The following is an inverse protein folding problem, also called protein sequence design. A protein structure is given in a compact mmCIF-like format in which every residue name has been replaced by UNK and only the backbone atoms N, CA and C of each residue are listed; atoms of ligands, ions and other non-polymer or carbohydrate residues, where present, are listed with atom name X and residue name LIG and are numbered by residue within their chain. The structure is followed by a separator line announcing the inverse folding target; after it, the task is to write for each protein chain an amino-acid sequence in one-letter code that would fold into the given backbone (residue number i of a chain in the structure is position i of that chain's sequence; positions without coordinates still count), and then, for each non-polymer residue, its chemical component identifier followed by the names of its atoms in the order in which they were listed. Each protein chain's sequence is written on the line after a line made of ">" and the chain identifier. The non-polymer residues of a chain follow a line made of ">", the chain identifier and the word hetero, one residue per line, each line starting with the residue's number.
data_IF_024597826015
#
_entry.id   IF_024597826015
#
_cell.length_a   1.000
_cell.length_b   1.000
_cell.length_c   1.000
_cell.angle_alpha   90.00
_cell.angle_beta   90.00
_cell.angle_gamma   90.00
#
_symmetry.space_group_name_H-M   'P 1'
#
loop_
_entity.id
_entity.type
_entity.pdbx_description
1 polymer ?
#
# COMPACT_ATOMS: atom_id res chain seq x y z
N UNK A 1 -6.06 11.16 -4.82
CA UNK A 1 -5.45 9.31 -5.38
C UNK A 1 -6.44 8.48 -4.91
N UNK A 2 -7.42 7.09 -5.58
CA UNK A 2 -8.27 6.32 -5.47
C UNK A 2 -7.84 4.97 -6.00
N UNK A 3 -8.35 3.91 -5.17
CA UNK A 3 -8.06 2.51 -5.68
C UNK A 3 -9.88 1.81 -6.36
N UNK A 4 -9.86 0.94 -6.69
CA UNK A 4 -11.53 0.40 -6.58
C UNK A 4 -10.48 -1.41 -6.64
N UNK A 5 -11.70 -1.95 -6.34
CA UNK A 5 -11.30 -3.78 -6.38
C UNK A 5 -13.06 -4.19 -6.10
N UNK A 6 -12.80 -4.94 -7.36
CA UNK A 6 -14.06 -5.94 -7.55
C UNK A 6 -14.08 -7.45 -6.44
N UNK A 7 -15.08 -7.37 -5.55
CA UNK A 7 -15.08 -8.29 -4.58
C UNK A 7 -15.08 -9.63 -4.87
N UNK A 8 -15.03 -10.86 -4.60
CA UNK A 8 -15.18 -12.43 -4.63
C UNK A 8 -17.03 -12.68 -4.97
N UNK A 9 -17.22 -11.92 -4.09
CA UNK A 9 -19.32 -11.93 -4.51
C UNK A 9 -19.54 -10.77 -5.45
N UNK A 10 -18.57 -10.23 -6.05
CA UNK A 10 -19.31 -9.55 -7.31
C UNK A 10 -19.47 -8.16 -6.93
N UNK A 11 -19.65 -7.62 -5.28
CA UNK A 11 -19.58 -6.21 -5.14
C UNK A 11 -18.34 -5.50 -5.37
N UNK A 12 -18.50 -3.97 -5.69
CA UNK A 12 -17.45 -3.26 -6.18
C UNK A 12 -17.29 -2.37 -4.89
N UNK A 13 -15.75 -1.81 -4.19
CA UNK A 13 -15.56 -1.29 -3.39
C UNK A 13 -14.57 -0.46 -4.31
N UNK A 14 -14.48 1.06 -4.03
CA UNK A 14 -13.79 1.90 -4.22
C UNK A 14 -13.37 2.65 -3.15
N UNK A 15 -11.87 3.03 -2.79
CA UNK A 15 -11.41 4.15 -1.99
C UNK A 15 -10.66 4.98 -2.39
N UNK A 16 -11.18 6.11 -1.81
CA UNK A 16 -10.32 7.41 -2.47
C UNK A 16 -9.81 8.18 -0.68
N UNK A 17 -8.85 8.79 -0.86
CA UNK A 17 -8.02 10.12 -0.27
C UNK A 17 -9.14 11.28 -0.10
N UNK A 18 -8.95 11.30 0.81
CA UNK A 18 -9.11 12.99 1.30
C UNK A 18 -8.84 14.02 2.01
N UNK A 19 -8.62 15.09 1.87
CA UNK A 19 -7.79 16.08 2.87
C UNK A 19 -8.58 17.75 2.66
N UNK A 20 -8.63 18.09 3.78
CA UNK A 20 -8.67 20.00 3.80
C UNK A 20 -7.56 20.23 2.92
N UNK A 21 -8.26 21.12 2.20
CA UNK A 21 -7.72 22.43 1.27
C UNK A 21 -6.52 22.74 1.75
N UNK A 22 -6.36 23.36 2.49
CA UNK A 22 -5.28 23.66 3.43
C UNK A 22 -5.39 23.37 5.06
N UNK A 23 -4.17 23.18 5.27
CA UNK A 23 -3.11 22.91 6.97
C UNK A 23 -3.37 21.43 6.98
N UNK A 24 -4.28 20.44 6.38
CA UNK A 24 -4.23 19.36 6.40
C UNK A 24 -3.16 18.23 6.85
N UNK A 25 -1.96 18.94 6.36
CA UNK A 25 -0.63 18.46 7.30
C UNK A 25 -0.06 18.80 8.26
N UNK A 26 -0.65 20.16 9.21
CA UNK A 26 -0.52 20.38 10.42
C UNK A 26 -1.85 19.90 11.43
N UNK A 27 -2.97 19.69 10.66
CA UNK A 27 -4.05 18.89 11.26
C UNK A 27 -4.11 17.84 10.76
N UNK A 28 -3.90 16.31 10.90
CA UNK A 28 -3.71 15.05 10.55
C UNK A 28 -5.48 14.98 10.50
N UNK A 29 -5.99 15.06 11.46
CA UNK A 29 -7.61 14.63 11.24
C UNK A 29 -8.62 15.31 10.54
N UNK A 30 -7.98 16.46 9.08
CA UNK A 30 -8.38 16.82 8.26
C UNK A 30 -8.35 16.04 6.90
N UNK A 31 -7.69 14.59 7.40
CA UNK A 31 -7.15 14.15 5.98
C UNK A 31 -7.35 12.82 6.49
N UNK A 32 -7.82 11.53 5.33
CA UNK A 32 -7.71 10.60 5.52
C UNK A 32 -8.68 9.45 4.43
N UNK A 33 -8.81 8.28 4.34
CA UNK A 33 -9.21 7.70 3.64
C UNK A 33 -10.92 7.10 3.80
N UNK A 34 -12.06 7.39 2.79
CA UNK A 34 -13.19 7.30 2.92
C UNK A 34 -13.30 5.64 1.42
N UNK A 35 -14.29 5.05 1.66
CA UNK A 35 -14.23 3.90 1.02
C UNK A 35 -16.21 4.07 0.81
N UNK A 36 -16.53 3.40 -0.54
CA UNK A 36 -17.81 3.43 -0.86
C UNK A 36 -17.99 1.81 -1.79
N UNK A 37 -19.38 1.58 -1.01
CA UNK A 37 -19.80 0.28 -1.95
C UNK A 37 -20.59 0.03 -3.23
N UNK A 38 -20.48 -0.32 -4.19
CA UNK A 38 -21.75 -0.56 -4.91
C UNK A 38 -21.84 -2.36 -5.23
N UNK A 39 -23.03 -2.75 -4.96
CA UNK A 39 -24.02 -4.13 -5.33
C UNK A 39 -24.13 -3.91 -6.50
N UNK A 40 -24.63 -3.30 -7.55
CA UNK A 40 -25.05 -3.14 -9.03
C UNK A 40 -24.09 -2.65 -10.05
N UNK A 41 -23.09 -3.06 -9.90
CA UNK A 41 -21.96 -3.06 -10.74
C UNK A 41 -21.13 -1.76 -11.06
N UNK A 42 -21.36 -0.70 -10.12
CA UNK A 42 -21.28 0.59 -10.03
C UNK A 42 -22.39 1.79 -10.53
N UNK A 43 -23.65 0.94 -10.79
CA UNK A 43 -24.89 1.85 -10.67
C UNK A 43 -25.00 3.09 -9.60
N UNK A 44 -24.84 2.56 -8.85
CA UNK A 44 -25.38 3.02 -7.16
C UNK A 44 -24.52 2.72 -6.12
N UNK A 45 -24.16 3.55 -5.30
CA UNK A 45 -22.97 3.71 -4.51
C UNK A 45 -23.16 4.00 -2.95
N UNK A 46 -23.46 3.40 -1.64
CA UNK A 46 -23.11 3.30 -0.61
C UNK A 46 -23.04 5.13 0.33
N UNK A 47 -23.08 5.43 0.95
CA UNK A 47 -22.56 6.22 1.56
C UNK A 47 -21.14 5.84 2.15
N UNK A 48 -20.60 7.06 2.79
CA UNK A 48 -18.88 6.62 2.52
C UNK A 48 -18.85 6.16 3.93
N UNK A 49 -17.97 5.03 4.23
CA UNK A 49 -17.14 5.17 5.19
C UNK A 49 -15.91 4.71 5.78
N UNK A 50 -15.97 5.61 6.35
CA UNK A 50 -14.58 6.10 6.80
C UNK A 50 -13.09 4.79 7.40
N UNK A 51 -12.49 4.81 6.71
CA UNK A 51 -11.30 3.59 6.62
C UNK A 51 -10.00 4.21 7.19
N UNK A 52 -9.70 5.06 6.95
CA UNK A 52 -8.35 6.10 8.13
C UNK A 52 -8.08 7.04 8.24
N UNK A 53 -8.01 7.79 9.40
CA UNK A 53 -7.80 9.26 9.59
C UNK A 53 -6.33 9.48 9.71
N UNK A 54 -6.07 10.39 8.54
CA UNK A 54 -4.17 10.95 9.04
C UNK A 54 -3.68 11.51 6.95
N UNK A 55 -3.10 11.58 7.18
CA UNK A 55 -2.42 12.60 5.95
C UNK A 55 -1.66 11.01 5.45
N UNK A 56 -2.13 10.85 4.10
CA UNK A 56 -2.26 9.72 3.66
C UNK A 56 -2.05 9.85 2.08
N UNK A 57 -1.36 8.95 1.25
CA UNK A 57 -1.22 8.93 -0.28
C UNK A 57 -1.49 7.38 -0.42
N UNK A 58 -2.09 7.14 -1.97
CA UNK A 58 -2.23 6.08 -2.91
C UNK A 58 -2.70 5.03 -1.80
N UNK A 59 -4.06 5.15 -1.94
CA UNK A 59 -5.08 3.94 -1.11
C UNK A 59 -4.76 2.75 -2.06
N UNK A 60 -5.06 1.28 -2.01
CA UNK A 60 -4.76 0.54 -2.69
C UNK A 60 -5.20 -0.42 -2.05
N UNK A 61 -6.24 -1.79 -2.55
CA UNK A 61 -7.01 -2.55 -1.48
C UNK A 61 -6.32 -3.69 -2.18
N UNK A 62 -6.53 -5.06 -1.11
CA UNK A 62 -6.58 -5.95 -1.78
C UNK A 62 -7.69 -7.15 -1.30
N UNK A 63 -8.49 -7.80 -1.67
CA UNK A 63 -9.15 -9.11 -1.16
C UNK A 63 -8.70 -10.15 -1.22
N UNK A 64 -8.07 -10.91 0.16
CA UNK A 64 -7.26 -11.98 0.34
C UNK A 64 -8.44 -12.81 0.13
N UNK A 65 -7.74 -14.47 -0.41
CA UNK A 65 -8.42 -15.95 -0.61
C UNK A 65 -9.35 -16.19 0.69
N UNK A 66 -9.47 -15.89 1.88
CA UNK A 66 -9.68 -15.40 2.88
C UNK A 66 -10.76 -15.00 3.11
N UNK A 67 -11.22 -13.74 2.27
CA UNK A 67 -12.33 -12.93 2.17
C UNK A 67 -11.73 -11.38 3.39
N UNK A 68 -10.63 -11.38 3.98
CA UNK A 68 -10.12 -10.64 4.25
C UNK A 68 -10.03 -9.28 3.29
N UNK A 69 -10.30 -8.23 3.46
CA UNK A 69 -9.73 -6.94 2.76
C UNK A 69 -8.42 -6.03 3.31
N UNK A 70 -7.25 -5.92 2.97
CA UNK A 70 -6.79 -5.14 3.33
C UNK A 70 -6.65 -3.90 2.04
N UNK A 71 -6.23 -2.76 3.00
CA UNK A 71 -6.06 -1.07 1.99
C UNK A 71 -4.77 -0.87 2.98
N UNK A 72 -3.79 -0.96 1.88
CA UNK A 72 -2.76 -0.37 1.99
C UNK A 72 -2.47 1.20 1.79
N UNK A 73 -1.86 2.22 1.91
CA UNK A 73 -1.73 3.38 1.77
C UNK A 73 -0.36 4.17 2.42
N UNK A 74 0.55 4.75 1.77
CA UNK A 74 1.50 5.49 1.75
C UNK A 74 1.13 6.46 3.14
N UNK A 75 1.86 6.02 4.52
CA UNK A 75 1.04 6.75 5.52
C UNK A 75 2.25 8.63 6.27
N UNK A 76 2.02 9.42 6.10
CA UNK A 76 2.56 10.60 6.04
C UNK A 76 2.00 11.52 7.18
N UNK A 77 1.33 11.01 7.90
CA UNK A 77 0.67 11.75 9.65
C UNK A 77 1.44 11.27 10.30
N UNK A 78 2.29 10.31 10.52
CA UNK A 78 2.86 9.72 11.57
C UNK A 78 3.69 10.99 13.08
N UNK A 79 3.54 10.70 13.99
CA UNK A 79 3.93 12.00 14.92
C UNK A 79 5.05 11.54 15.85
N UNK A 80 5.90 11.98 16.16
CA UNK A 80 7.37 11.53 17.13
C UNK A 80 8.46 11.04 16.01
N UNK A 81 7.90 11.31 15.01
CA UNK A 81 9.75 10.94 14.15
C UNK A 81 9.30 12.06 13.08
N UNK A 82 10.51 12.54 13.18
CA UNK A 82 11.16 13.60 12.42
C UNK A 82 11.26 13.21 10.55
N UNK A 83 10.47 12.96 9.74
CA UNK A 83 10.56 12.46 8.65
C UNK A 83 8.94 13.10 7.76
N UNK A 84 9.62 12.90 6.69
CA UNK A 84 8.10 13.47 5.50
C UNK A 84 7.49 11.98 5.19
N UNK A 85 7.90 10.93 4.95
CA UNK A 85 7.41 9.93 4.65
C UNK A 85 7.58 8.67 5.78
N UNK A 86 6.68 7.92 5.98
CA UNK A 86 6.66 7.42 6.98
C UNK A 86 6.31 5.51 6.91
N UNK A 87 6.07 5.24 5.55
CA UNK A 87 6.27 4.32 5.13
C UNK A 87 4.91 3.53 4.52
N UNK A 88 4.95 2.32 4.02
CA UNK A 88 3.62 1.88 4.28
C UNK A 88 2.97 1.07 4.70
N UNK A 89 2.00 1.40 5.27
CA UNK A 89 0.41 1.31 6.69
C UNK A 89 -0.36 0.86 6.12
N UNK A 90 -1.50 -0.68 7.09
CA UNK A 90 -2.61 -0.93 6.05
C UNK A 90 -3.39 -1.05 7.63
N UNK A 91 -4.40 -1.09 7.32
CA UNK A 91 -5.82 -1.42 8.00
C UNK A 91 -6.64 -2.79 6.99
N UNK A 92 -7.29 -3.32 8.27
CA UNK A 92 -7.85 -4.72 7.66
C UNK A 92 -9.06 -4.61 7.86
N UNK A 93 -9.95 -5.05 7.24
CA UNK A 93 -11.39 -5.27 7.45
C UNK A 93 -11.45 -6.87 6.95
N UNK A 94 -12.50 -7.33 7.82
CA UNK A 94 -13.10 -8.67 7.91
C UNK A 94 -14.61 -9.01 7.53
N UNK A 95 -15.27 -7.79 7.78
CA UNK A 95 -16.55 -7.49 7.37
C UNK A 95 -17.45 -6.90 5.85
N UNK A 96 -15.99 -7.36 4.82
CA UNK A 96 -16.42 -6.84 3.70
C UNK A 96 -16.43 -5.20 3.40
N UNK A 97 -15.34 -4.88 4.26
CA UNK A 97 -15.70 -3.22 4.21
C UNK A 97 -16.12 -2.17 5.27
N UNK A 98 -17.10 -2.98 5.70
CA UNK A 98 -17.93 -2.62 6.85
C UNK A 98 -17.00 -1.72 8.16
N UNK A 99 -16.24 -2.44 8.84
CA UNK A 99 -15.65 -1.66 9.70
C UNK A 99 -14.11 -2.27 9.06
N UNK A 100 -13.08 -1.62 9.89
CA UNK A 100 -11.92 -1.76 9.80
C UNK A 100 -10.97 -1.74 11.23
N UNK A 101 -9.65 -2.23 11.25
CA UNK A 101 -8.81 -2.23 12.36
C UNK A 101 -7.27 -2.65 11.70
N UNK A 102 -6.33 -1.51 12.55
CA UNK A 102 -7.49 -0.78 13.61
C UNK A 102 -8.44 0.20 13.41
N UNK A 103 -8.88 0.66 14.47
CA UNK A 103 -10.45 1.76 14.19
C UNK A 103 -10.20 2.99 13.67
N UNK A 104 -10.74 3.90 13.01
CA UNK A 104 -10.47 4.90 12.58
C UNK A 104 -10.17 6.16 13.88
N UNK A 105 -9.05 6.66 13.25
CA UNK A 105 -8.21 7.82 14.67
C UNK A 105 -7.07 7.09 15.10
N UNK A 106 -7.32 5.71 14.92
CA UNK A 106 -6.09 4.74 15.61
C UNK A 106 -4.85 4.64 14.57
N UNK A 107 -3.24 4.64 14.89
CA UNK A 107 -2.45 4.18 14.27
C UNK A 107 -2.42 3.14 13.78
N UNK A 108 -2.23 2.70 12.09
CA UNK A 108 -2.65 2.14 11.53
C UNK A 108 -1.47 1.13 11.66
N UNK A 109 -1.44 -0.43 11.46
CA UNK A 109 -0.60 -1.24 11.00
C UNK A 109 0.75 -0.78 10.41
N UNK A 110 1.90 -0.47 10.53
CA UNK A 110 3.08 -0.55 9.63
C UNK A 110 3.56 -1.65 9.23
N UNK A 111 3.51 -2.02 7.94
CA UNK A 111 4.24 -3.19 7.13
C UNK A 111 5.14 -2.93 6.40
N UNK A 112 5.94 -2.23 5.71
CA UNK A 112 6.92 -1.96 5.08
C UNK A 112 7.21 -0.70 5.30
N UNK A 113 8.90 -0.55 5.82
CA UNK A 113 9.21 0.61 5.67
C UNK A 113 11.39 0.14 5.45
N UNK A 114 11.81 1.43 5.09
CA UNK A 114 13.32 1.47 4.88
C UNK A 114 13.44 2.92 5.98
N UNK A 115 14.53 2.85 6.59
CA UNK A 115 14.91 3.84 7.16
C UNK A 115 16.38 4.48 6.52
N UNK A 116 16.58 5.39 6.62
CA UNK A 116 18.02 6.23 6.54
C UNK A 116 18.07 7.72 7.11
N UNK A 117 19.10 8.20 7.56
CA UNK A 117 19.03 9.29 8.18
C UNK A 117 20.16 10.53 7.48
N UNK A 118 19.67 11.85 7.53
CA UNK A 118 20.45 12.89 6.91
C UNK A 118 20.22 13.78 7.89
N UNK A 119 21.55 14.93 8.14
CA UNK A 119 21.37 16.06 8.78
C UNK A 119 20.84 15.58 10.64
N UNK A 120 21.19 14.60 10.89
CA UNK A 120 20.84 14.33 12.09
C UNK A 120 19.39 13.73 12.25
N UNK A 121 18.88 13.95 11.44
CA UNK A 121 17.14 13.26 11.22
C UNK A 121 16.95 11.70 11.05
N UNK A 122 16.12 10.93 11.23
CA UNK A 122 15.27 9.93 10.82
C UNK A 122 14.26 10.06 10.37
N UNK A 123 14.99 9.18 8.85
CA UNK A 123 13.45 9.49 8.18
C UNK A 123 13.26 7.95 7.54
N UNK A 124 11.67 7.75 7.27
CA UNK A 124 11.35 6.46 7.18
C UNK A 124 10.78 6.38 5.37
N UNK A 125 10.65 5.45 4.49
CA UNK A 125 10.43 5.53 3.32
C UNK A 125 10.04 4.13 2.98
N UNK A 126 9.62 3.48 1.78
CA UNK A 126 8.66 2.56 1.07
C UNK A 126 7.39 3.04 0.97
N UNK A 127 7.17 3.77 -0.08
CA UNK A 127 5.28 4.61 -0.24
C UNK A 127 5.02 3.87 -1.62
N UNK A 128 3.69 4.50 -2.09
CA UNK A 128 2.81 3.85 -3.20
C UNK A 128 2.70 2.16 -3.50
N UNK A 129 2.19 1.32 -2.53
CA UNK A 129 1.98 0.23 -2.61
C UNK A 129 0.90 -0.25 -3.32
N UNK A 130 1.91 -1.52 -3.97
CA UNK A 130 1.17 -2.62 -4.77
C UNK A 130 1.04 -3.77 -4.30
N UNK A 131 -0.26 -4.28 -3.95
CA UNK A 131 0.23 -5.71 -3.32
C UNK A 131 -0.37 -6.80 -3.83
N UNK A 132 0.17 -7.95 -4.02
CA UNK A 132 -0.74 -8.91 -4.33
C UNK A 132 -0.52 -10.17 -3.34
N UNK A 133 -1.36 -10.93 -3.51
CA UNK A 133 -1.93 -12.54 -2.74
C UNK A 133 -1.28 -13.46 -3.68
N UNK A 134 -0.19 -14.22 -3.86
CA UNK A 134 0.51 -15.17 -4.45
C UNK A 134 -0.12 -16.54 -5.15
N UNK A 135 -0.94 -16.38 -6.16
CA UNK A 135 -1.57 -17.23 -6.94
C UNK A 135 -1.16 -18.96 -6.42
N UNK A 136 -2.37 -19.50 -5.26
CA UNK A 136 -1.96 -20.73 -4.68
C UNK A 136 -1.26 -21.14 -3.51
N UNK A 137 -0.83 -19.44 -2.99
CA UNK A 137 -0.05 -19.47 -1.96
C UNK A 137 -1.04 -18.43 -1.22
N UNK A 138 -0.09 -18.51 0.43
CA UNK A 138 -1.10 -17.53 0.79
C UNK A 138 0.36 -15.81 1.42
N UNK A 139 1.20 -16.25 0.74
CA UNK A 139 2.40 -15.12 0.54
C UNK A 139 1.90 -14.35 -0.27
N UNK A 140 2.41 -12.60 0.52
CA UNK A 140 1.52 -11.60 -0.29
C UNK A 140 3.12 -11.25 -0.92
N UNK A 141 2.95 -10.65 -2.25
CA UNK A 141 3.87 -9.97 -2.78
C UNK A 141 3.81 -8.04 -2.55
N UNK A 142 4.58 -7.61 -2.86
CA UNK A 142 4.39 -5.90 -2.85
C UNK A 142 5.40 -5.16 -3.83
N UNK A 143 5.23 -4.23 -4.36
CA UNK A 143 5.76 -3.24 -4.89
C UNK A 143 5.95 -2.32 -4.64
N UNK A 144 6.44 -1.48 -4.36
CA UNK A 144 6.56 -0.18 -3.29
C UNK A 144 7.99 0.67 -4.12
N UNK A 145 7.44 2.28 -3.75
CA UNK A 145 8.71 3.37 -4.56
C UNK A 145 9.30 3.09 -3.31
N UNK A 146 10.44 3.10 -3.37
CA UNK A 146 12.09 3.69 -2.73
C UNK A 146 12.07 5.01 -3.33
N UNK A 147 12.09 6.34 -2.02
CA UNK A 147 12.49 7.26 -2.00
C UNK A 147 13.99 7.12 -1.13
N UNK A 148 15.48 7.20 -2.09
CA UNK A 148 16.61 6.91 -1.40
C UNK A 148 17.36 8.19 -1.50
N UNK A 149 17.05 9.18 -0.81
CA UNK A 149 17.50 10.74 -1.03
C UNK A 149 17.54 11.50 -2.17
N UNK A 150 16.38 10.90 -2.22
CA UNK A 150 15.53 11.72 -3.79
C UNK A 150 15.83 11.56 -4.78
N UNK A 151 16.54 9.95 -4.52
CA UNK A 151 17.19 8.56 -6.08
C UNK A 151 15.77 8.03 -5.77
N UNK A 152 14.99 7.90 -6.78
CA UNK A 152 13.35 6.91 -6.64
C UNK A 152 13.92 5.13 -7.37
N UNK A 153 13.95 4.36 -6.33
CA UNK A 153 13.78 2.80 -6.96
C UNK A 153 12.70 2.16 -6.73
N UNK A 154 12.29 1.04 -7.39
CA UNK A 154 11.14 0.08 -7.02
C UNK A 154 11.97 -0.62 -6.17
N UNK A 155 11.32 -1.25 -5.06
CA UNK A 155 11.94 -2.49 -4.61
C UNK A 155 10.55 -3.27 -3.97
N UNK A 156 10.79 -4.47 -4.05
CA UNK A 156 10.07 -5.40 -3.82
C UNK A 156 9.96 -5.92 -2.01
N UNK A 157 8.36 -6.28 -1.55
CA UNK A 157 9.15 -6.87 -0.04
C UNK A 157 8.04 -8.20 -0.78
N UNK A 158 8.24 -8.84 0.65
CA UNK A 158 7.73 -10.68 0.72
C UNK A 158 6.53 -10.71 2.27
N UNK A 159 5.63 -11.02 2.53
CA UNK A 159 5.05 -11.11 3.58
C UNK A 159 5.81 -12.85 3.80
N UNK A 160 5.71 -13.35 5.28
CA UNK A 160 5.52 -14.73 5.32
C UNK A 160 4.90 -15.76 4.51
N UNK A 161 4.95 -16.68 4.72
CA UNK A 161 4.34 -18.10 3.65
C UNK A 161 2.56 -18.14 4.11
N UNK A 162 3.01 -17.72 5.63
CA UNK A 162 1.30 -17.40 6.13
C UNK A 162 0.67 -16.67 5.41
N UNK A 163 1.18 -15.52 4.76
CA UNK A 163 0.39 -14.58 4.40
C UNK A 163 0.19 -13.01 5.27
N UNK A 164 1.01 -13.01 6.25
CA UNK A 164 1.15 -12.21 7.21
C UNK A 164 2.50 -11.07 7.20
N UNK A 165 2.19 -10.11 7.13
CA UNK A 165 3.27 -9.29 7.43
C UNK A 165 3.95 -8.65 9.03
N UNK A 166 4.81 -8.23 9.59
CA UNK A 166 5.06 -8.05 10.72
C UNK A 166 4.88 -6.88 10.99
N UNK A 167 3.97 -6.39 12.22
CA UNK A 167 3.71 -4.92 12.49
C UNK A 167 4.56 -4.48 13.56
N UNK A 168 5.09 -3.24 12.67
CA UNK A 168 6.68 -2.71 12.98
C UNK A 168 5.98 -1.60 13.89
N UNK A 169 6.75 -1.28 14.82
CA UNK A 169 6.94 -0.38 15.75
C UNK A 169 7.88 0.97 14.84
N UNK A 170 7.76 2.00 15.83
CA UNK A 170 7.80 3.53 15.67
C UNK A 170 9.42 3.39 15.06
N UNK A 171 10.36 2.89 15.24
CA UNK A 171 11.68 2.55 15.00
C UNK A 171 12.21 1.95 14.08
N UNK A 172 11.24 0.63 14.00
CA UNK A 172 11.73 -1.03 12.96
C UNK A 172 11.66 -0.21 11.36
N UNK A 173 12.23 -1.18 10.69
CA UNK A 173 12.63 -1.41 9.15
C UNK A 173 11.56 -2.58 9.12
N UNK A 174 11.65 -2.63 7.64
CA UNK A 174 11.07 -4.20 7.05
C UNK A 174 9.92 -4.12 6.14
N UNK A 175 9.53 -5.27 5.61
CA UNK A 175 10.65 -6.00 4.71
C UNK A 175 10.69 -4.99 3.55
N UNK A 176 11.87 -4.85 2.79
CA UNK A 176 11.68 -5.26 1.16
C UNK A 176 13.41 -5.46 1.62
N UNK A 177 13.27 -6.32 0.38
CA UNK A 177 14.39 -7.58 -0.33
C UNK A 177 15.06 -5.68 -1.16
N UNK A 178 15.97 -5.32 -0.73
CA UNK A 178 16.57 -3.98 -1.15
C UNK A 178 17.65 -4.64 -2.42
N UNK A 179 18.48 -6.05 -1.39
CA UNK A 179 19.62 -6.94 -2.41
C UNK A 179 18.94 -7.15 -4.09
N UNK A 180 18.18 -7.56 -3.79
CA UNK A 180 18.05 -8.26 -5.04
C UNK A 180 16.41 -7.40 -6.49
N UNK A 181 16.45 -6.39 -5.99
CA UNK A 181 15.43 -5.87 -7.17
C UNK A 181 15.38 -4.75 -7.18
N UNK A 182 16.43 -3.65 -6.28
CA UNK A 182 16.42 -2.06 -6.44
C UNK A 182 16.40 -1.29 -7.92
N UNK A 183 15.82 -1.65 -8.86
CA UNK A 183 16.18 -0.41 -10.41
C UNK A 183 15.58 0.63 -10.02
N UNK A 184 15.99 1.59 -10.57
CA UNK A 184 15.80 3.02 -10.80
C UNK A 184 14.26 3.21 -11.53
N UNK A 185 13.26 3.79 -10.87
CA UNK A 185 11.91 4.15 -11.50
C UNK A 185 11.10 4.56 -10.20
N UNK A 186 10.07 4.48 -10.08
CA UNK A 186 9.00 5.08 -9.46
C UNK A 186 7.21 4.69 -9.81
N UNK A 187 6.72 4.77 -9.19
CA UNK A 187 5.04 4.67 -9.30
C UNK A 187 4.78 2.76 -9.84
N UNK A 188 5.30 2.09 -8.82
CA UNK A 188 5.28 0.37 -9.25
C UNK A 188 3.90 0.06 -9.39
N UNK A 189 3.33 -0.81 -9.89
CA UNK A 189 2.24 -1.63 -10.05
C UNK A 189 2.42 -3.14 -10.37
N UNK A 190 2.22 -3.78 -9.65
CA UNK A 190 2.67 -5.19 -9.29
C UNK A 190 1.03 -6.08 -9.88
N UNK A 191 1.63 -6.99 -10.89
CA UNK A 191 -0.25 -8.05 -11.15
C UNK A 191 0.08 -9.11 -11.19
N UNK A 192 -0.52 -10.48 -11.38
CA UNK A 192 -0.27 -11.52 -11.55
C UNK A 192 -1.54 -12.12 -12.68
N UNK A 193 -0.59 -12.86 -13.97
CA UNK A 193 -1.76 -13.49 -14.87
C UNK A 193 -2.29 -14.79 -14.21
N UNK A 194 -3.43 -15.03 -14.93
CA UNK A 194 -4.24 -16.47 -14.78
C UNK A 194 -2.78 -17.41 -14.59
N UNK A 195 -2.15 -17.56 -15.66
CA UNK A 195 -1.01 -18.50 -15.58
C UNK A 195 -0.09 -18.77 -14.62
N UNK A 196 0.13 -17.67 -13.76
CA UNK A 196 0.84 -17.94 -12.64
C UNK A 196 1.89 -16.52 -12.88
N UNK A 197 2.44 -15.73 -13.99
CA UNK A 197 3.55 -14.97 -14.65
C UNK A 197 3.13 -13.60 -13.23
N UNK A 198 4.16 -12.73 -13.15
CA UNK A 198 3.91 -12.00 -12.77
C UNK A 198 4.42 -10.86 -13.47
N UNK A 199 3.93 -9.44 -13.38
CA UNK A 199 4.10 -8.53 -14.48
C UNK A 199 4.21 -6.85 -12.97
N UNK A 200 5.60 -6.56 -13.40
CA UNK A 200 5.82 -5.39 -12.46
C UNK A 200 6.03 -3.83 -13.54
N UNK A 201 5.06 -3.29 -13.82
CA UNK A 201 5.22 -1.74 -14.44
C UNK A 201 5.59 -0.97 -13.94
N UNK A 202 5.75 0.02 -14.18
CA UNK A 202 6.62 1.34 -13.30
C UNK A 202 7.06 1.97 -14.27
N UNK A 203 7.39 4.08 -13.81
CA UNK A 203 7.77 4.76 -14.67
C UNK A 203 9.48 4.88 -14.39
N UNK A 204 10.23 5.35 -15.81
CA UNK A 204 11.76 5.69 -15.20
C UNK A 204 11.55 6.96 -16.47
N UNK A 205 12.17 8.24 -15.56
CA UNK A 205 12.42 9.09 -16.56
C UNK A 205 11.47 9.91 -18.37
N UNK A 206 10.13 9.57 -16.98
CA UNK A 206 8.99 9.89 -18.55
C UNK A 206 8.63 8.73 -19.60
N UNK A 207 9.02 7.38 -18.96
CA UNK A 207 9.20 6.35 -19.91
C UNK A 207 8.37 5.38 -18.88
N UNK A 208 7.75 4.52 -19.45
CA UNK A 208 6.57 3.19 -19.11
C UNK A 208 7.22 2.06 -19.14
N UNK A 209 7.82 1.50 -18.33
CA UNK A 209 8.32 -0.17 -18.39
C UNK A 209 7.72 -1.43 -17.86
N UNK A 210 7.72 -2.25 -18.02
CA UNK A 210 7.32 -3.27 -17.63
C UNK A 210 8.42 -4.39 -17.96
N UNK A 211 8.07 -5.44 -16.81
CA UNK A 211 9.40 -6.39 -16.42
C UNK A 211 8.52 -7.63 -16.27
N UNK A 212 8.55 -8.84 -16.99
CA UNK A 212 8.03 -9.83 -16.09
C UNK A 212 8.96 -10.55 -15.18
N UNK A 213 8.27 -11.34 -13.96
CA UNK A 213 8.29 -11.95 -13.04
C UNK A 213 8.22 -13.54 -12.88
N UNK A 214 8.23 -14.51 -12.43
CA UNK A 214 8.05 -15.75 -12.24
C UNK A 214 6.68 -15.78 -11.29
N UNK A 215 6.39 -17.00 -10.72
CA UNK A 215 4.97 -17.13 -10.08
C UNK A 215 5.25 -16.65 -8.85
N UNK A 216 6.90 -16.52 -8.11
CA UNK A 216 6.65 -15.98 -7.10
C UNK A 216 7.12 -14.70 -6.80
N UNK A 217 6.88 -13.54 -7.95
CA UNK A 217 7.20 -12.37 -8.38
C UNK A 217 8.22 -12.02 -8.23
N UNK A 218 9.25 -12.89 -8.31
CA UNK A 218 10.76 -12.79 -8.15
C UNK A 218 11.01 -12.66 -9.67
N UNK A 219 12.72 -12.53 -10.24
CA UNK A 219 13.34 -12.63 -11.69
C UNK A 219 12.88 -12.07 -12.31
N UNK A 220 12.37 -11.10 -11.71
CA UNK A 220 12.15 -9.61 -13.12
C UNK A 220 13.19 -9.25 -14.11
N UNK A 221 12.80 -9.88 -15.32
CA UNK A 221 13.40 -9.44 -16.27
C UNK A 221 13.10 -8.76 -17.72
#
# INVERSE_FOLDING_TARGET
>A
NCDGLVLSNGDILAVASYRANNGYRDLPKDAGIEMRRSTDNGVTWSEPVSVYQGVNWEPYLLELSSGEIHCYFTDSSRTGIEGKDTGTAMVISRDGGQTWTPSFGSIPYYVIRMKWEQDGKTYFNHQMPSVIQLKGSNELAAAVETNNRGTYYISLAYSGEDGEWDHLDADQEGPADSDNLSFLGSAPYLSQFPSGETVLSYNKSSTFYMKMGDAKARNFG
#
